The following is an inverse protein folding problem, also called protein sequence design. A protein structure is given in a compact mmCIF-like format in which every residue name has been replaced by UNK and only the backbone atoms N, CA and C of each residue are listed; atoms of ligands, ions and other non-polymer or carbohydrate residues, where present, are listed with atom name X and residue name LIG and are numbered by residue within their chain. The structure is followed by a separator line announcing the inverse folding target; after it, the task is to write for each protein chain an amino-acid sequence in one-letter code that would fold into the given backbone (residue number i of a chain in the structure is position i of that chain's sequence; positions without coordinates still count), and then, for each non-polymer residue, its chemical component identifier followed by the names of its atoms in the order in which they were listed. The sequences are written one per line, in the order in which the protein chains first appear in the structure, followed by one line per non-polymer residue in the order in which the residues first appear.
data_IF_259336865010
#
_entry.id   IF_259336865010
#
_cell.length_a   1.000
_cell.length_b   1.000
_cell.length_c   1.000
_cell.angle_alpha   90.00
_cell.angle_beta   90.00
_cell.angle_gamma   90.00
#
_symmetry.space_group_name_H-M   'P 1'
#
loop_
_entity.id
_entity.type
_entity.pdbx_description
1 polymer ?
#
# COMPACT_ATOMS: atom_id res chain seq x y z
N UNK A 1 0.39 -7.04 20.82
CA UNK A 1 -0.47 -6.51 19.65
C UNK A 1 0.09 -5.68 19.07
N UNK A 2 0.41 -6.31 17.87
CA UNK A 2 0.95 -5.54 16.58
C UNK A 2 0.92 -3.63 16.01
N UNK A 3 1.54 -3.25 15.53
CA UNK A 3 1.61 -1.89 14.73
C UNK A 3 0.21 -1.83 14.09
N UNK A 4 -0.21 -2.83 13.38
CA UNK A 4 -1.05 -3.32 12.36
C UNK A 4 -2.63 -3.13 13.46
N UNK A 5 -2.76 -4.01 14.36
CA UNK A 5 -3.65 -4.54 15.00
C UNK A 5 -4.03 -3.06 15.56
N UNK A 6 -2.75 -2.15 16.04
CA UNK A 6 -3.50 -1.19 17.29
C UNK A 6 -4.13 0.39 15.94
N UNK A 7 -3.57 0.43 15.13
CA UNK A 7 -4.01 0.94 13.74
C UNK A 7 -5.21 0.38 13.52
N UNK A 8 -5.78 -0.79 12.83
CA UNK A 8 -7.07 -1.25 13.00
C UNK A 8 -7.47 -1.19 14.11
N UNK A 9 -7.64 -1.10 15.39
CA UNK A 9 -8.54 -0.81 16.40
C UNK A 9 -8.53 0.71 16.87
N UNK A 10 -7.50 1.17 16.58
CA UNK A 10 -8.10 2.74 16.22
C UNK A 10 -9.18 3.51 14.83
N UNK A 11 -9.02 2.86 13.94
CA UNK A 11 -9.72 3.17 13.08
C UNK A 11 -11.39 2.66 13.24
N UNK A 12 -11.49 1.22 13.91
CA UNK A 12 -12.66 0.44 14.36
C UNK A 12 -13.52 1.61 15.35
N UNK A 13 -12.71 1.66 16.76
CA UNK A 13 -12.85 3.08 17.35
C UNK A 13 -13.30 4.39 17.10
N UNK A 14 -13.16 4.63 15.84
CA UNK A 14 -13.88 6.06 15.13
C UNK A 14 -15.26 5.78 14.58
N UNK A 15 -15.42 4.50 14.25
CA UNK A 15 -16.37 4.10 13.49
C UNK A 15 -17.55 3.96 14.46
N UNK A 16 -17.00 3.80 15.57
CA UNK A 16 -17.78 2.99 16.53
C UNK A 16 -18.24 4.68 17.50
N UNK A 17 -17.58 5.09 17.91
CA UNK A 17 -17.67 6.47 18.14
C UNK A 17 -18.51 7.57 17.42
N UNK A 18 -18.47 7.28 16.58
CA UNK A 18 -19.41 8.28 15.24
C UNK A 18 -20.65 7.87 15.09
N UNK A 19 -21.05 6.26 15.73
CA UNK A 19 -22.38 5.51 15.80
C UNK A 19 -22.79 6.63 17.07
N UNK A 20 -21.99 6.42 18.23
CA UNK A 20 -22.51 6.18 19.58
C UNK A 20 -22.95 8.20 19.82
N UNK A 21 -22.06 8.58 19.07
CA UNK A 21 -22.46 10.02 18.77
C UNK A 21 -23.45 10.63 18.15
N UNK A 22 -23.41 9.81 17.19
CA UNK A 22 -24.95 10.26 15.73
C UNK A 22 -24.02 11.08 15.14
N UNK A 23 -22.45 11.87 15.37
CA UNK A 23 -22.13 12.81 15.01
C UNK A 23 -20.50 12.62 14.07
N UNK A 24 -20.58 12.43 13.13
CA UNK A 24 -19.04 12.21 12.44
C UNK A 24 -17.94 13.35 12.95
N UNK A 25 -18.32 14.65 12.74
CA UNK A 25 -17.75 15.62 12.48
C UNK A 25 -17.00 15.52 13.75
N UNK A 26 -17.83 15.34 15.06
CA UNK A 26 -17.72 15.41 16.75
C UNK A 26 -16.40 14.29 16.71
N UNK A 27 -16.65 12.99 16.15
CA UNK A 27 -16.01 11.90 16.49
C UNK A 27 -14.46 12.21 15.77
N UNK A 28 -14.53 12.79 14.47
CA UNK A 28 -13.26 13.15 13.77
C UNK A 28 -12.65 13.97 14.87
N UNK A 29 -13.00 14.85 15.06
CA UNK A 29 -12.40 15.80 15.85
C UNK A 29 -11.87 15.36 17.01
N UNK A 30 -12.29 14.41 17.70
CA UNK A 30 -11.64 13.85 19.26
C UNK A 30 -10.95 13.14 18.74
N UNK A 31 -10.56 11.91 18.27
CA UNK A 31 -9.73 11.05 17.57
C UNK A 31 -8.91 11.61 16.48
N UNK A 32 -9.07 12.42 15.87
CA UNK A 32 -7.83 13.16 15.47
C UNK A 32 -7.42 13.04 13.64
N UNK A 33 -8.91 12.51 13.07
CA UNK A 33 -8.86 12.30 12.05
C UNK A 33 -9.34 12.90 10.73
N UNK A 34 -9.78 13.53 9.51
CA UNK A 34 -10.32 14.06 9.07
C UNK A 34 -11.51 13.53 8.74
N UNK A 35 -12.69 14.27 7.96
CA UNK A 35 -13.95 13.68 7.66
C UNK A 35 -13.86 12.94 6.30
N UNK A 36 -12.89 12.93 5.47
CA UNK A 36 -12.56 12.50 4.09
C UNK A 36 -12.04 10.82 4.40
N UNK A 37 -10.89 11.38 5.49
CA UNK A 37 -10.46 9.53 5.79
C UNK A 37 -11.61 8.82 6.70
N UNK A 38 -12.30 9.56 7.27
CA UNK A 38 -13.26 8.96 8.01
C UNK A 38 -14.41 8.17 6.78
N UNK A 39 -14.83 8.48 5.71
CA UNK A 39 -15.97 8.33 4.60
C UNK A 39 -14.55 7.07 4.35
N UNK A 40 -13.42 7.24 3.59
CA UNK A 40 -12.25 6.05 2.81
C UNK A 40 -12.64 4.74 4.09
N UNK A 41 -12.22 5.20 5.63
CA UNK A 41 -12.43 4.28 6.51
C UNK A 41 -13.25 3.43 6.40
N UNK A 42 -14.34 4.03 6.17
CA UNK A 42 -15.66 3.29 6.43
C UNK A 42 -15.82 2.71 5.21
N UNK A 43 -16.10 3.42 4.13
CA UNK A 43 -15.75 2.52 2.74
C UNK A 43 -15.26 1.68 2.72
N UNK A 44 -14.01 1.10 2.94
CA UNK A 44 -13.70 0.51 2.86
C UNK A 44 -13.70 -0.89 3.86
N UNK A 45 -14.26 -0.74 5.29
CA UNK A 45 -14.84 -1.49 6.48
C UNK A 45 -15.75 -2.41 5.35
N UNK A 46 -16.95 -1.84 4.83
CA UNK A 46 -17.96 -2.22 4.13
C UNK A 46 -17.66 -2.51 2.93
N UNK A 47 -16.08 -2.66 2.24
CA UNK A 47 -15.84 -3.49 1.49
C UNK A 47 -15.12 -4.96 1.77
N UNK A 48 -14.18 -4.43 2.53
CA UNK A 48 -13.76 -5.66 3.12
C UNK A 48 -13.49 -6.09 4.04
N UNK A 49 -14.32 -5.91 4.74
CA UNK A 49 -14.38 -5.76 6.68
C UNK A 49 -13.49 -5.28 7.44
N UNK A 50 -13.08 -6.29 8.62
CA UNK A 50 -11.86 -6.11 9.17
C UNK A 50 -10.40 -5.94 8.64
N UNK A 51 -10.33 -6.49 7.56
CA UNK A 51 -9.16 -6.55 6.78
C UNK A 51 -9.06 -4.90 6.17
N UNK A 52 -10.08 -4.11 5.97
CA UNK A 52 -10.34 -3.27 5.03
C UNK A 52 -9.29 -2.14 6.29
N UNK A 53 -9.77 -1.85 7.17
CA UNK A 53 -8.91 -1.58 8.17
C UNK A 53 -7.50 -1.46 8.64
N UNK A 54 -6.81 -2.73 7.71
CA UNK A 54 -5.69 -2.17 7.79
C UNK A 54 -4.80 -1.55 6.57
N UNK A 55 -3.59 -0.59 6.80
CA UNK A 55 -3.02 0.00 6.13
C UNK A 55 -2.70 -0.91 4.96
N UNK A 56 -2.99 -0.47 3.54
CA UNK A 56 -2.79 -1.12 2.68
C UNK A 56 -1.70 -0.11 2.40
N UNK A 57 -0.09 -0.41 2.04
CA UNK A 57 0.69 0.79 1.46
C UNK A 57 0.37 1.21 0.16
N UNK A 58 0.29 2.58 -0.43
CA UNK A 58 0.10 2.67 -1.73
C UNK A 58 1.24 2.19 -1.90
N UNK A 59 1.36 1.82 -3.32
CA UNK A 59 2.83 1.61 -4.66
C UNK A 59 2.04 0.15 -5.35
N UNK A 60 3.21 -0.09 -6.09
CA UNK A 60 3.20 -0.93 -7.03
C UNK A 60 3.11 -2.35 -6.52
N UNK A 61 2.35 -3.39 -6.51
CA UNK A 61 2.05 -4.82 -5.42
C UNK A 61 2.61 -5.65 -6.59
N UNK A 62 3.85 -5.55 -6.45
CA UNK A 62 4.68 -6.46 -7.31
C UNK A 62 5.38 -6.04 -8.33
N UNK A 63 6.07 -6.53 -9.73
CA UNK A 63 6.79 -5.98 -10.81
C UNK A 63 5.56 -5.72 -11.92
N UNK A 64 6.90 -5.09 -12.49
CA UNK A 64 5.85 -3.88 -13.44
C UNK A 64 5.55 -4.92 -14.86
N UNK A 65 4.28 -5.01 -14.86
CA UNK A 65 3.59 -5.69 -15.99
C UNK A 65 4.58 -5.98 -17.37
N UNK A 66 5.34 -5.12 -18.13
CA UNK A 66 5.90 -4.62 -18.89
C UNK A 66 7.79 -5.57 -18.61
N UNK A 67 7.81 -6.33 -17.38
CA UNK A 67 8.74 -7.13 -16.77
C UNK A 67 9.48 -7.79 -18.03
N UNK A 68 11.05 -7.63 -17.89
CA UNK A 68 11.53 -8.69 -19.22
C UNK A 68 11.29 -10.07 -17.81
N UNK A 69 11.25 -11.54 -18.78
CA UNK A 69 11.31 -12.36 -18.15
C UNK A 69 13.10 -13.03 -17.62
N UNK A 70 12.59 -13.43 -16.18
CA UNK A 70 13.54 -13.67 -14.97
C UNK A 70 15.35 -13.79 -15.52
N UNK A 71 15.14 -14.97 -16.64
CA UNK A 71 16.29 -15.73 -17.45
C UNK A 71 17.38 -14.53 -18.42
N UNK A 72 16.46 -13.66 -18.69
CA UNK A 72 16.90 -12.11 -19.23
C UNK A 72 17.36 -11.37 -18.76
N UNK A 73 16.80 -10.65 -17.87
CA UNK A 73 17.52 -10.26 -16.97
C UNK A 73 18.76 -11.00 -15.92
N UNK A 74 18.72 -12.07 -15.64
CA UNK A 74 20.12 -12.82 -15.37
C UNK A 74 21.29 -12.60 -15.80
N UNK A 75 20.83 -12.36 -17.45
CA UNK A 75 21.84 -12.55 -18.51
C UNK A 75 22.06 -11.24 -18.48
N UNK A 76 21.17 -10.40 -18.72
CA UNK A 76 21.97 -8.96 -18.79
C UNK A 76 23.12 -8.78 -17.77
N UNK A 77 22.94 -8.89 -16.43
CA UNK A 77 23.27 -9.04 -14.86
C UNK A 77 25.11 -9.43 -15.09
N UNK A 78 24.88 -10.71 -15.46
CA UNK A 78 25.74 -11.64 -15.64
C UNK A 78 27.12 -10.91 -16.81
N UNK A 79 25.93 -10.57 -17.93
CA UNK A 79 27.16 -9.91 -18.90
C UNK A 79 27.73 -8.27 -18.66
N UNK A 80 26.96 -7.87 -17.69
CA UNK A 80 27.32 -6.39 -17.31
C UNK A 80 27.94 -6.71 -16.34
N UNK A 81 28.35 -7.34 -15.29
CA UNK A 81 29.53 -7.87 -14.70
C UNK A 81 30.68 -7.95 -15.36
N UNK A 82 30.53 -9.28 -16.47
CA UNK A 82 31.53 -9.06 -16.87
C UNK A 82 32.52 -8.17 -18.05
N UNK A 83 31.39 -7.23 -18.26
CA UNK A 83 31.89 -6.09 -19.01
C UNK A 83 31.18 -4.71 -18.51
N UNK A 84 31.56 -4.09 -17.59
CA UNK A 84 30.98 -2.96 -17.16
C UNK A 84 30.99 -1.80 -18.09
N UNK A 85 31.75 -1.44 -19.01
CA UNK A 85 32.19 -0.77 -19.59
C UNK A 85 31.05 -0.64 -21.07
N UNK A 86 30.17 -1.83 -20.81
CA UNK A 86 29.34 -1.66 -22.33
C UNK A 86 27.50 -1.19 -22.06
N UNK A 87 27.48 0.00 -22.70
CA UNK A 87 25.93 0.53 -22.22
C UNK A 87 25.02 -0.47 -22.76
N UNK A 88 23.77 -0.02 -22.59
CA UNK A 88 22.55 -0.90 -22.86
C UNK A 88 21.83 -1.22 -24.26
N UNK A 89 22.73 -0.29 -25.16
CA UNK A 89 22.47 -0.46 -26.51
C UNK A 89 23.45 -1.65 -26.98
N UNK A 90 24.80 -1.64 -26.87
CA UNK A 90 25.96 -3.25 -26.35
C UNK A 90 25.11 -4.36 -26.17
N UNK A 91 24.62 -3.89 -25.05
CA UNK A 91 24.16 -5.51 -24.29
C UNK A 91 22.84 -6.04 -25.08
N UNK A 92 22.27 -5.35 -25.80
CA UNK A 92 21.02 -5.20 -26.39
C UNK A 92 21.45 -6.28 -27.89
N UNK A 93 22.63 -5.76 -28.45
CA UNK A 93 22.84 -6.68 -29.26
C UNK A 93 23.87 -7.44 -29.68
N UNK A 94 23.99 -8.19 -28.60
CA UNK A 94 24.76 -9.37 -27.73
C UNK A 94 23.73 -10.52 -27.61
#
# INVERSE_FOLDING_TARGET
MTTNEKVARRKLSLLELAKELNNVSKACKLIGYSRQQFYDIRRNYQTYGAEGLLDKLPGCKGAHPNRVAPEIEQAILDYSLTRPTHGPLRVAQE
#
